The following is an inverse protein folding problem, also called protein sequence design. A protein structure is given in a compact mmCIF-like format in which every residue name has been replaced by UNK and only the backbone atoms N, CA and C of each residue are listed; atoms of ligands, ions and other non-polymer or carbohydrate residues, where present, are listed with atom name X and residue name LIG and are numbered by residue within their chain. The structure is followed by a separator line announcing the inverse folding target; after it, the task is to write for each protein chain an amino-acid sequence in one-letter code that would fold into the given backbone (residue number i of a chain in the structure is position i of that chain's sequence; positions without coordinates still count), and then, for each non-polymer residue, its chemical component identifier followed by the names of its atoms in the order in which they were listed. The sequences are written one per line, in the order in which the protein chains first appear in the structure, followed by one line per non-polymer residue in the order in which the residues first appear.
data_IF_662612686180
#
_entry.id   IF_662612686180
#
_cell.length_a   1.000
_cell.length_b   1.000
_cell.length_c   1.000
_cell.angle_alpha   90.00
_cell.angle_beta   90.00
_cell.angle_gamma   90.00
#
_symmetry.space_group_name_H-M   'P 1'
#
loop_
_entity.id
_entity.type
_entity.pdbx_description
1 polymer ?
#
# COMPACT_ATOMS: atom_id res chain seq x y z
N UNK A 1 21.84 4.13 -24.98
CA UNK A 1 20.86 3.79 -24.40
C UNK A 1 19.83 2.81 -25.18
N UNK A 2 20.10 1.58 -25.06
CA UNK A 2 19.06 0.53 -25.78
C UNK A 2 17.97 1.12 -25.27
N UNK A 3 16.50 1.53 -25.49
CA UNK A 3 15.39 1.57 -24.67
C UNK A 3 13.66 -0.21 -25.12
N UNK A 4 14.92 -0.89 -25.85
CA UNK A 4 13.77 -1.83 -26.48
C UNK A 4 13.57 -2.70 -24.82
N UNK A 5 12.58 -3.47 -24.60
CA UNK A 5 11.99 -4.60 -23.73
C UNK A 5 13.15 -5.54 -23.82
N UNK A 6 13.37 -5.96 -22.81
CA UNK A 6 13.80 -7.72 -22.81
C UNK A 6 12.98 -8.54 -23.27
N UNK A 7 13.24 -9.46 -23.93
CA UNK A 7 12.36 -10.80 -23.82
C UNK A 7 11.48 -11.31 -22.69
N UNK A 8 11.91 -11.10 -21.77
CA UNK A 8 11.06 -11.50 -20.26
C UNK A 8 10.14 -9.95 -20.05
N UNK A 9 10.05 -8.98 -20.67
CA UNK A 9 9.48 -7.53 -19.83
C UNK A 9 8.52 -7.85 -21.50
N UNK A 10 8.80 -8.10 -22.41
CA UNK A 10 7.76 -8.28 -23.80
C UNK A 10 7.06 -9.74 -23.15
N UNK A 11 7.21 -10.73 -22.55
CA UNK A 11 6.17 -11.65 -22.07
C UNK A 11 5.70 -11.28 -20.85
N UNK A 12 5.91 -10.14 -19.87
CA UNK A 12 5.66 -10.18 -18.96
C UNK A 12 4.25 -8.97 -19.27
N UNK A 13 4.52 -8.47 -20.52
CA UNK A 13 3.17 -7.58 -21.15
C UNK A 13 2.26 -8.03 -21.84
N UNK A 14 3.22 -8.87 -22.23
CA UNK A 14 1.64 -9.79 -23.45
C UNK A 14 1.00 -11.03 -22.33
N UNK A 15 1.79 -11.39 -21.01
CA UNK A 15 1.05 -12.06 -19.91
C UNK A 15 -0.62 -10.94 -19.20
N UNK A 16 -0.15 -9.73 -19.10
CA UNK A 16 -0.83 -8.90 -18.77
C UNK A 16 -2.04 -8.66 -19.46
N UNK A 17 -1.40 -8.41 -20.48
CA UNK A 17 -2.36 -8.04 -21.82
C UNK A 17 -3.85 -8.95 -22.05
N UNK A 18 -3.07 -10.67 -22.04
CA UNK A 18 -3.81 -11.34 -22.40
C UNK A 18 -5.20 -11.70 -21.53
N UNK A 19 -4.56 -11.57 -20.10
CA UNK A 19 -5.16 -11.52 -19.04
C UNK A 19 -6.65 -10.54 -18.68
N UNK A 20 -6.43 -9.04 -19.30
CA UNK A 20 -7.43 -7.97 -19.21
C UNK A 20 -7.97 -8.34 -20.45
N UNK A 21 -7.59 -9.14 -21.40
CA UNK A 21 -8.58 -9.09 -22.74
C UNK A 21 -9.14 -10.30 -22.72
N UNK A 22 -9.39 -11.08 -21.27
CA UNK A 22 -10.28 -12.10 -21.09
C UNK A 22 -11.08 -12.02 -20.29
N UNK A 23 -10.51 -10.99 -19.01
CA UNK A 23 -10.91 -10.83 -17.58
C UNK A 23 -11.57 -9.31 -17.40
N UNK A 24 -11.29 -8.24 -18.21
CA UNK A 24 -11.57 -6.93 -18.07
C UNK A 24 -12.11 -6.51 -19.27
N UNK A 25 -13.45 -6.88 -19.40
CA UNK A 25 -14.56 -6.33 -20.46
C UNK A 25 -15.22 -5.30 -19.13
N UNK A 26 -16.23 -3.94 -20.04
CA UNK A 26 -16.36 -3.20 -19.61
C UNK A 26 -17.57 -3.63 -18.71
N UNK A 27 -18.34 -4.59 -19.39
CA UNK A 27 -19.69 -5.37 -18.30
C UNK A 27 -18.77 -6.17 -16.82
N UNK A 28 -17.89 -6.84 -17.41
CA UNK A 28 -17.34 -7.69 -16.07
C UNK A 28 -16.46 -6.26 -14.87
N UNK A 29 -15.99 -5.37 -15.57
CA UNK A 29 -15.28 -4.32 -14.66
C UNK A 29 -16.39 -3.51 -13.72
N UNK A 30 -17.72 -3.16 -14.56
CA UNK A 30 -18.78 -2.46 -13.87
C UNK A 30 -19.08 -2.88 -12.92
N UNK A 31 -19.40 -4.82 -13.00
CA UNK A 31 -20.17 -5.21 -11.56
C UNK A 31 -19.43 -5.36 -10.60
N UNK A 32 -17.51 -5.37 -10.71
CA UNK A 32 -16.57 -5.74 -9.82
C UNK A 32 -16.34 -4.48 -9.07
N UNK A 33 -16.64 -3.05 -9.85
CA UNK A 33 -16.69 -1.78 -8.97
C UNK A 33 -18.46 -1.83 -8.18
N UNK A 34 -19.32 -2.58 -8.75
CA UNK A 34 -20.63 -2.77 -8.01
C UNK A 34 -20.69 -3.23 -7.00
N UNK A 35 -19.69 -4.38 -6.23
CA UNK A 35 -19.42 -5.33 -5.70
C UNK A 35 -18.76 -4.50 -4.05
N UNK A 36 -19.27 -5.40 -3.18
CA UNK A 36 -18.74 -4.90 -1.97
C UNK A 36 -17.34 -4.66 -1.76
N UNK A 37 -16.66 -5.55 -2.36
CA UNK A 37 -15.54 -5.32 -2.39
C UNK A 37 -14.40 -4.13 -3.33
N UNK A 38 -15.40 -4.26 -4.32
CA UNK A 38 -14.63 -3.15 -5.84
C UNK A 38 -13.68 -3.67 -6.09
N UNK A 39 -12.78 -4.87 -5.55
CA UNK A 39 -12.60 -5.28 -7.30
C UNK A 39 -12.24 -7.21 -7.03
N UNK A 40 -11.97 -8.28 -7.70
CA UNK A 40 -11.83 -9.42 -7.72
C UNK A 40 -10.88 -10.10 -6.67
N UNK A 41 -11.23 -10.76 -5.67
CA UNK A 41 -10.21 -11.50 -4.68
C UNK A 41 -9.71 -12.55 -5.26
N UNK A 42 -10.54 -13.26 -6.52
CA UNK A 42 -9.78 -14.08 -7.51
C UNK A 42 -8.94 -13.77 -8.25
N UNK A 43 -9.46 -12.90 -8.92
CA UNK A 43 -8.07 -11.87 -9.43
C UNK A 43 -6.48 -11.81 -8.89
N UNK A 44 -6.67 -11.55 -7.81
CA UNK A 44 -6.02 -11.02 -6.71
C UNK A 44 -4.50 -12.19 -6.56
N UNK A 45 -5.88 -13.40 -6.70
CA UNK A 45 -4.69 -14.80 -6.42
C UNK A 45 -4.55 -14.92 -8.00
N UNK A 46 -5.04 -14.52 -8.74
CA UNK A 46 -4.61 -14.80 -10.30
C UNK A 46 -3.06 -14.36 -10.09
N UNK A 47 -2.87 -12.82 -9.75
CA UNK A 47 -1.97 -12.15 -10.17
C UNK A 47 -0.75 -12.91 -9.28
N UNK A 48 -0.87 -13.30 -8.14
CA UNK A 48 -0.30 -14.12 -7.60
C UNK A 48 0.88 -15.37 -7.71
N UNK A 49 -0.19 -16.15 -8.83
CA UNK A 49 -0.32 -17.23 -9.33
C UNK A 49 0.64 -16.94 -10.54
N UNK A 50 0.45 -15.80 -10.65
CA UNK A 50 1.11 -15.26 -12.29
C UNK A 50 2.96 -14.74 -11.61
N UNK A 51 3.18 -15.07 -10.69
CA UNK A 51 3.87 -14.05 -9.88
C UNK A 51 3.95 -12.28 -10.07
N UNK A 52 3.20 -11.28 -9.93
CA UNK A 52 3.14 -10.16 -10.74
C UNK A 52 3.10 -9.33 -9.43
N UNK A 53 2.12 -10.67 -8.26
CA UNK A 53 2.14 -9.46 -6.78
C UNK A 53 3.71 -9.25 -6.06
N UNK A 54 4.77 -10.59 -6.70
CA UNK A 54 6.07 -10.79 -6.62
C UNK A 54 6.86 -10.27 -6.64
N UNK A 55 6.56 -9.84 -8.21
CA UNK A 55 7.74 -8.97 -9.10
C UNK A 55 8.28 -7.65 -8.33
N UNK A 56 8.42 -7.63 -7.83
CA UNK A 56 8.76 -5.88 -7.52
C UNK A 56 9.48 -6.32 -6.00
N UNK A 57 9.22 -7.43 -5.63
CA UNK A 57 9.90 -7.56 -4.30
C UNK A 57 10.95 -8.76 -4.37
N UNK A 58 12.08 -7.82 -3.43
CA UNK A 58 13.24 -8.22 -3.39
C UNK A 58 13.29 -10.23 -3.13
N UNK A 59 14.46 -10.57 -3.66
CA UNK A 59 14.34 -12.31 -3.84
C UNK A 59 14.81 -12.91 -2.56
N UNK A 60 15.12 -11.87 -1.62
CA UNK A 60 15.67 -12.10 -0.02
C UNK A 60 14.61 -12.69 0.60
N UNK A 61 13.08 -11.94 0.21
CA UNK A 61 11.62 -11.90 0.95
C UNK A 61 10.38 -12.63 -0.10
N UNK A 62 11.35 -13.71 -0.69
CA UNK A 62 10.57 -14.64 -1.60
C UNK A 62 10.34 -13.78 -2.94
N UNK A 63 10.59 -12.69 -3.68
CA UNK A 63 9.83 -12.10 -4.75
C UNK A 63 10.78 -12.77 -5.98
N UNK A 64 10.48 -11.67 -6.96
CA UNK A 64 11.18 -12.05 -8.16
C UNK A 64 12.58 -11.19 -8.39
N UNK A 65 12.51 -10.39 -7.69
CA UNK A 65 13.34 -8.95 -7.47
C UNK A 65 13.51 -8.73 -8.76
N UNK A 66 12.58 -8.10 -9.78
CA UNK A 66 12.22 -6.91 -10.99
C UNK A 66 12.41 -5.91 -10.46
N UNK A 67 12.79 -5.13 -11.41
CA UNK A 67 13.33 -3.53 -11.59
C UNK A 67 11.90 -2.92 -11.46
N UNK A 68 12.27 -1.33 -11.74
CA UNK A 68 11.10 0.12 -12.19
C UNK A 68 10.74 -0.30 -13.60
N UNK A 69 11.23 -0.91 -14.23
CA UNK A 69 10.98 -1.10 -15.31
C UNK A 69 9.61 -2.16 -15.83
N UNK A 70 10.31 -3.65 -14.95
CA UNK A 70 9.22 -4.12 -14.67
C UNK A 70 8.07 -3.73 -14.03
N UNK A 71 8.26 -2.88 -13.38
CA UNK A 71 7.08 -2.10 -12.62
C UNK A 71 5.95 -1.65 -13.41
N UNK A 72 7.24 -0.50 -14.21
CA UNK A 72 6.27 0.52 -15.02
C UNK A 72 5.18 -0.70 -15.77
N UNK A 73 6.45 -1.40 -16.73
CA UNK A 73 5.25 -2.61 -17.54
C UNK A 73 4.42 -2.92 -17.13
N UNK A 74 4.04 -3.18 -15.70
CA UNK A 74 2.66 -3.75 -15.06
C UNK A 74 1.75 -2.99 -14.85
N UNK A 75 2.14 -1.50 -14.79
CA UNK A 75 0.96 -0.39 -14.46
C UNK A 75 1.28 0.29 -15.40
N UNK A 76 1.81 -0.08 -16.39
CA UNK A 76 1.42 0.76 -17.66
C UNK A 76 0.19 -0.51 -18.53
N UNK A 77 0.70 -1.69 -18.29
CA UNK A 77 -0.79 -2.22 -19.13
C UNK A 77 -2.42 -2.54 -17.97
N UNK A 78 -1.63 -2.68 -16.65
CA UNK A 78 -2.72 -2.13 -15.60
C UNK A 78 -3.83 -1.16 -15.94
N UNK A 79 -3.10 0.14 -16.13
CA UNK A 79 -4.11 1.02 -16.40
C UNK A 79 -4.77 0.92 -17.73
N UNK A 80 -4.02 0.48 -18.74
CA UNK A 80 -4.77 0.38 -20.29
C UNK A 80 -6.03 -0.77 -19.95
N UNK A 81 -5.93 -1.41 -18.85
CA UNK A 81 -6.94 -2.68 -18.52
C UNK A 81 -8.44 -1.57 -17.41
N UNK A 82 -7.40 -0.71 -16.79
CA UNK A 82 -8.43 -0.01 -15.59
C UNK A 82 -8.69 -1.06 -14.34
N UNK A 83 -7.16 -1.69 -14.46
CA UNK A 83 -7.70 -2.66 -13.48
C UNK A 83 -7.59 -2.52 -11.85
N UNK A 84 -8.48 -3.05 -11.03
CA UNK A 84 -9.42 -2.72 -10.26
C UNK A 84 -8.35 -2.71 -8.82
N UNK A 85 -8.00 -3.90 -8.46
CA UNK A 85 -7.04 -4.86 -7.53
C UNK A 85 -6.03 -4.19 -6.91
N UNK A 86 -6.08 -4.29 -5.73
CA UNK A 86 -5.24 -3.21 -4.53
C UNK A 86 -3.41 -3.24 -5.01
N UNK A 87 -3.36 -2.91 -6.51
CA UNK A 87 -1.76 -3.44 -6.82
C UNK A 87 -0.93 -2.25 -6.46
N UNK A 88 -1.55 -0.43 -6.47
CA UNK A 88 -0.93 0.77 -6.00
C UNK A 88 -0.44 0.55 -4.81
N UNK A 89 -1.82 0.48 -4.01
CA UNK A 89 -1.73 0.44 -2.69
C UNK A 89 -1.14 -0.54 -2.04
N UNK A 90 -1.30 -1.77 -2.63
CA UNK A 90 -0.36 -2.84 -2.42
C UNK A 90 1.20 -2.90 -2.40
N UNK A 91 1.43 -3.11 -4.04
CA UNK A 91 3.00 -3.64 -3.58
C UNK A 91 3.66 -2.26 -4.48
N UNK A 92 3.31 -0.68 -4.09
CA UNK A 92 4.09 0.39 -4.48
C UNK A 92 3.67 1.53 -3.50
N UNK A 93 2.95 1.40 -2.46
CA UNK A 93 3.28 2.15 -1.47
C UNK A 93 3.21 1.66 -0.31
N UNK A 94 2.48 0.35 0.27
CA UNK A 94 3.00 -0.35 1.42
C UNK A 94 3.95 -1.04 1.49
N UNK A 95 4.42 -1.94 0.16
CA UNK A 95 5.56 -2.45 0.30
C UNK A 95 6.76 -1.31 0.22
N UNK A 96 6.42 -0.63 -0.60
CA UNK A 96 7.83 0.23 -0.95
C UNK A 96 7.93 0.94 0.28
N UNK A 97 7.12 1.49 1.34
CA UNK A 97 7.13 1.73 2.50
C UNK A 97 8.04 1.15 3.24
N UNK A 98 7.55 -0.06 3.35
CA UNK A 98 7.76 -1.06 3.87
C UNK A 98 9.88 -1.43 3.50
N UNK A 99 10.29 -1.55 2.55
CA UNK A 99 11.44 -1.94 1.88
C UNK A 99 12.31 -1.10 2.33
N UNK A 100 11.85 0.53 2.29
CA UNK A 100 12.17 1.62 2.59
C UNK A 100 13.22 1.32 4.36
N UNK A 101 11.76 1.37 4.54
CA UNK A 101 12.00 1.68 6.29
C UNK A 101 11.95 0.26 7.30
N UNK A 102 11.43 -0.61 6.82
CA UNK A 102 11.47 -1.88 7.64
C UNK A 102 12.38 -3.08 8.15
N UNK A 103 12.20 -3.29 9.27
CA UNK A 103 12.81 -4.01 9.88
C UNK A 103 13.53 -5.40 8.60
N UNK A 104 14.24 -6.18 8.76
CA UNK A 104 14.26 -7.80 8.32
C UNK A 104 12.83 -8.91 8.86
N UNK A 105 12.94 -8.27 10.18
CA UNK A 105 11.51 -9.01 10.66
C UNK A 105 10.38 -8.62 9.67
N UNK A 106 10.20 -7.39 9.89
CA UNK A 106 8.83 -6.79 9.19
C UNK A 106 9.00 -7.17 7.94
N UNK A 107 9.68 -7.01 6.88
CA UNK A 107 9.92 -7.77 5.65
C UNK A 107 10.02 -9.04 5.16
N UNK A 108 10.49 -9.76 6.16
CA UNK A 108 10.44 -11.24 6.29
C UNK A 108 9.04 -11.94 6.82
N UNK A 109 8.42 -10.97 7.29
CA UNK A 109 6.74 -11.24 7.63
C UNK A 109 5.78 -11.23 6.62
N UNK A 110 5.70 -9.64 6.21
CA UNK A 110 5.22 -9.12 5.25
C UNK A 110 5.09 -9.17 3.50
N UNK A 111 6.30 -8.98 3.46
CA UNK A 111 6.35 -8.78 1.66
C UNK A 111 6.39 -10.64 0.84
N UNK A 112 6.63 -11.60 2.20
CA UNK A 112 6.35 -12.89 0.95
C UNK A 112 4.64 -13.22 1.13
N UNK A 113 4.02 -12.75 2.22
CA UNK A 113 2.34 -12.80 2.60
C UNK A 113 1.83 -12.28 1.22
N UNK A 114 2.27 -10.87 1.01
CA UNK A 114 1.83 -10.11 -0.42
C UNK A 114 2.16 -10.48 -1.72
N UNK A 115 3.30 -11.31 -1.78
CA UNK A 115 3.71 -11.66 -3.33
C UNK A 115 3.06 -13.06 -3.31
N UNK A 116 2.46 -13.52 -2.45
CA UNK A 116 1.67 -14.78 -2.38
C UNK A 116 -0.06 -14.90 -2.40
N UNK A 117 -0.44 -13.11 -2.11
CA UNK A 117 -1.47 -12.91 -2.50
C UNK A 117 -2.32 -13.00 -0.97
N UNK A 118 -2.01 -13.50 -0.16
CA UNK A 118 -2.50 -13.54 1.16
C UNK A 118 -2.75 -12.44 2.03
N UNK A 119 -1.96 -11.32 1.66
CA UNK A 119 -2.36 -10.51 2.43
C UNK A 119 -2.57 -9.15 1.32
N UNK A 120 -3.34 -8.32 1.86
CA UNK A 120 -3.26 -6.80 0.91
C UNK A 120 -2.77 -5.51 2.27
N UNK A 121 -2.25 -4.26 1.82
CA UNK A 121 -1.66 -4.35 2.38
C UNK A 121 -2.00 -2.26 2.12
N UNK A 122 -2.25 -0.81 2.60
CA UNK A 122 -2.35 0.24 2.36
C UNK A 122 -1.48 1.17 3.14
N UNK A 123 -0.81 2.32 2.82
CA UNK A 123 -0.53 3.55 3.43
C UNK A 123 -1.40 4.41 3.60
N UNK A 124 -1.66 5.15 4.85
CA UNK A 124 -2.11 6.12 5.36
C UNK A 124 -1.69 6.98 6.13
N UNK A 125 -1.13 7.76 4.79
CA UNK A 125 -0.27 9.11 5.32
C UNK A 125 -0.96 10.73 5.21
N UNK A 126 -1.93 10.85 4.52
CA UNK A 126 -2.63 12.27 3.84
C UNK A 126 -3.50 12.77 4.93
N UNK A 127 -3.68 13.90 5.37
CA UNK A 127 -4.87 14.45 6.31
C UNK A 127 -5.45 15.37 5.47
N UNK A 128 -6.75 15.53 5.98
CA UNK A 128 -7.62 16.58 4.92
C UNK A 128 -7.03 18.20 5.23
N UNK A 129 -6.53 18.72 6.68
CA UNK A 129 -6.06 19.97 6.47
C UNK A 129 -4.70 20.33 6.06
N UNK A 130 -4.23 19.46 5.31
CA UNK A 130 -2.94 20.17 4.32
C UNK A 130 -2.59 19.27 3.46
N UNK A 131 -3.61 17.95 2.45
CA UNK A 131 -3.62 16.72 1.60
C UNK A 131 -2.42 16.61 0.66
N UNK A 132 -1.62 18.11 0.52
CA UNK A 132 -0.61 17.83 -0.49
C UNK A 132 0.90 18.38 0.04
N UNK A 133 1.22 18.18 1.86
CA UNK A 133 2.16 18.80 2.25
C UNK A 133 2.00 17.12 3.26
N UNK A 134 3.08 16.24 2.66
CA UNK A 134 3.36 15.24 3.71
C UNK A 134 4.29 15.18 4.77
N UNK A 135 4.92 16.43 5.13
CA UNK A 135 5.05 16.66 6.46
C UNK A 135 3.67 17.11 7.40
N UNK A 136 2.89 17.40 7.04
CA UNK A 136 1.80 18.08 8.26
C UNK A 136 1.03 16.74 8.56
N UNK A 137 1.44 16.52 9.96
CA UNK A 137 0.87 15.29 10.73
C UNK A 137 0.35 15.08 11.79
N UNK A 138 -0.87 15.36 11.85
CA UNK A 138 -1.49 15.96 13.19
C UNK A 138 -1.87 14.42 14.13
N UNK A 139 -2.03 13.55 13.42
CA UNK A 139 -2.38 11.88 14.05
C UNK A 139 -1.40 11.99 15.19
N UNK A 140 -1.11 11.42 16.38
CA UNK A 140 -0.33 11.72 17.27
C UNK A 140 -0.33 10.07 17.43
N UNK A 141 1.31 9.70 18.11
CA UNK A 141 1.50 8.34 18.51
C UNK A 141 2.09 8.72 19.56
N UNK A 142 0.81 8.47 21.32
CA UNK A 142 1.65 8.64 22.31
C UNK A 142 2.37 7.13 22.93
N UNK A 143 4.01 7.19 22.96
CA UNK A 143 4.44 6.35 23.62
C UNK A 143 4.08 5.99 25.19
N UNK A 144 3.91 4.87 25.36
CA UNK A 144 3.82 3.98 26.69
C UNK A 144 4.84 3.10 27.04
N UNK A 145 4.75 2.06 28.42
CA UNK A 145 5.53 1.34 28.36
C UNK A 145 4.90 -0.36 27.74
N UNK A 146 5.99 -0.22 26.32
CA UNK A 146 5.77 -1.53 25.66
C UNK A 146 5.39 -1.23 24.41
N UNK A 147 4.15 0.12 24.06
CA UNK A 147 3.15 -0.43 23.24
C UNK A 147 3.14 1.76 22.69
N UNK A 148 2.46 1.75 21.69
CA UNK A 148 2.04 3.29 21.22
C UNK A 148 0.69 3.37 21.29
N UNK A 149 -0.04 4.41 21.63
CA UNK A 149 -1.62 4.66 21.01
C UNK A 149 -1.93 5.80 20.30
N UNK A 150 -2.72 5.59 19.11
CA UNK A 150 -2.75 6.27 17.90
C UNK A 150 -3.91 7.07 18.21
N UNK A 151 -4.02 8.08 17.72
CA UNK A 151 -4.99 9.14 17.76
C UNK A 151 -5.40 9.96 16.68
N UNK A 152 -5.90 9.93 15.64
CA UNK A 152 -6.11 11.11 14.60
C UNK A 152 -7.33 10.47 13.43
N UNK A 153 -6.93 11.08 12.39
CA UNK A 153 -7.80 10.79 11.07
C UNK A 153 -6.43 10.72 10.06
N UNK A 154 -6.81 9.65 9.29
CA UNK A 154 -6.24 9.95 7.95
C UNK A 154 -7.58 10.29 6.65
N UNK A 155 -6.78 10.45 5.63
CA UNK A 155 -7.64 10.73 4.60
C UNK A 155 -7.40 10.23 2.89
N UNK A 156 -8.42 9.51 2.80
CA UNK A 156 -8.33 9.43 1.07
C UNK A 156 -7.06 7.85 1.22
N UNK A 157 -7.13 7.07 2.01
CA UNK A 157 -6.62 5.97 2.28
C UNK A 157 -7.11 4.88 1.15
N UNK A 158 -6.11 4.86 0.44
CA UNK A 158 -6.30 3.60 -1.02
C UNK A 158 -6.85 2.66 -0.76
N UNK A 159 -7.81 1.56 -0.99
CA UNK A 159 -7.80 0.53 -0.38
C UNK A 159 -7.84 0.03 1.15
N UNK A 160 -7.91 0.92 1.78
CA UNK A 160 -8.00 0.63 3.00
C UNK A 160 -9.74 -0.31 3.52
N UNK A 161 -10.55 -0.34 2.68
CA UNK A 161 -11.60 -0.96 3.05
C UNK A 161 -11.55 -2.33 3.47
N UNK A 162 -10.39 -3.20 2.79
CA UNK A 162 -9.97 -4.57 2.04
C UNK A 162 -8.42 -4.58 2.83
N UNK A 163 -7.70 -3.66 2.97
CA UNK A 163 -6.61 -3.66 3.70
C UNK A 163 -6.84 -4.66 4.72
N UNK A 164 -5.70 -5.63 4.79
CA UNK A 164 -5.64 -6.50 6.27
C UNK A 164 -4.45 -5.80 7.00
N UNK A 165 -3.89 -5.42 6.63
CA UNK A 165 -2.62 -4.25 7.61
C UNK A 165 -2.79 -2.84 6.69
N UNK A 166 -2.50 -1.58 7.25
CA UNK A 166 -2.10 -0.44 7.46
C UNK A 166 -0.73 0.10 7.64
N UNK A 167 -0.64 0.85 7.34
CA UNK A 167 0.30 1.38 7.52
C UNK A 167 0.55 3.09 7.74
N UNK A 168 0.53 3.82 8.41
CA UNK A 168 -0.24 4.95 9.42
C UNK A 168 1.09 5.44 9.61
N UNK A 169 1.13 6.48 9.20
CA UNK A 169 2.04 7.91 9.64
C UNK A 169 1.54 8.46 10.77
N UNK A 170 2.52 8.74 11.75
CA UNK A 170 1.96 9.62 12.88
C UNK A 170 3.13 10.39 13.86
N UNK A 171 2.30 11.38 14.70
CA UNK A 171 3.78 12.41 15.27
C UNK A 171 4.15 12.02 16.23
N UNK A 172 5.27 11.36 16.82
CA UNK A 172 5.90 10.69 18.17
C UNK A 172 6.43 12.03 18.73
N UNK A 173 6.68 13.32 18.34
CA UNK A 173 7.27 14.41 18.58
C UNK A 173 7.10 15.60 17.94
N UNK A 174 7.73 16.75 18.08
CA UNK A 174 7.31 18.26 17.47
C UNK A 174 5.74 18.63 17.23
N UNK A 175 5.31 19.51 16.26
CA UNK A 175 4.15 20.30 15.90
C UNK A 175 3.93 19.24 14.65
N UNK A 176 2.52 19.64 14.24
CA UNK A 176 2.05 18.81 13.24
C UNK A 176 2.79 19.17 11.73
N UNK A 177 3.44 19.93 11.53
CA UNK A 177 4.10 20.99 10.24
C UNK A 177 5.45 20.90 10.31
N UNK A 178 5.82 19.95 11.40
CA UNK A 178 7.90 19.75 11.20
C UNK A 178 8.35 18.71 10.77
N UNK A 179 9.39 18.61 9.79
CA UNK A 179 9.69 17.48 9.28
C UNK A 179 10.59 16.38 9.89
N UNK A 180 10.54 16.44 11.01
CA UNK A 180 10.95 15.92 11.85
C UNK A 180 9.97 14.83 12.61
N UNK A 181 10.10 14.05 13.68
CA UNK A 181 9.12 13.56 14.64
C UNK A 181 8.00 12.69 13.84
N UNK A 182 7.72 12.18 12.76
CA UNK A 182 7.29 11.26 12.05
C UNK A 182 7.55 9.89 12.14
N UNK A 183 6.56 9.12 12.53
CA UNK A 183 6.68 7.47 12.50
C UNK A 183 5.73 6.93 11.92
N UNK A 184 6.29 5.42 11.23
CA UNK A 184 4.94 4.62 10.43
C UNK A 184 5.07 3.79 11.66
N UNK A 185 3.70 2.85 11.46
CA UNK A 185 3.26 1.87 12.50
C UNK A 185 2.40 1.32 11.54
N UNK A 186 2.72 0.02 11.52
CA UNK A 186 1.60 -1.17 10.78
C UNK A 186 0.61 -1.75 11.98
N UNK A 187 -0.65 -1.28 11.66
CA UNK A 187 -2.04 -1.37 12.54
C UNK A 187 -2.86 -2.49 11.52
N UNK A 188 -2.97 -3.98 11.74
CA UNK A 188 -4.13 -4.76 11.33
C UNK A 188 -5.47 -3.75 11.33
N UNK A 189 -5.92 -4.34 10.39
CA UNK A 189 -7.40 -3.43 10.00
C UNK A 189 -8.33 -3.96 10.69
N UNK A 190 -8.49 -4.73 11.74
CA UNK A 190 -9.20 -5.28 12.60
C UNK A 190 -9.28 -4.50 14.21
N UNK A 191 -7.64 -3.62 14.09
CA UNK A 191 -7.58 -3.53 15.48
C UNK A 191 -8.45 -2.65 16.19
N UNK A 192 -8.82 -2.68 17.33
CA UNK A 192 -9.62 -1.64 18.12
C UNK A 192 -9.65 -0.62 18.33
N UNK A 193 -10.57 0.19 18.48
CA UNK A 193 -10.18 1.97 18.10
C UNK A 193 -10.04 2.48 16.70
N UNK A 194 -9.59 1.54 15.86
CA UNK A 194 -9.83 1.43 14.38
C UNK A 194 -10.83 2.11 13.54
N UNK A 195 -11.69 2.68 12.91
CA UNK A 195 -12.76 2.41 12.14
C UNK A 195 -12.99 3.41 10.49
N UNK A 196 -13.23 2.97 9.98
CA UNK A 196 -13.26 2.96 8.81
C UNK A 196 -14.87 4.04 7.94
N UNK A 197 -14.62 5.38 6.87
CA UNK A 197 -15.81 4.99 6.22
C UNK A 197 -15.22 5.43 5.06
N UNK A 198 -15.59 3.85 4.14
CA UNK A 198 -15.21 3.91 2.60
C UNK A 198 -16.50 4.37 2.05
N UNK A 199 -15.36 4.78 0.52
CA UNK A 199 -15.94 5.54 -0.29
C UNK A 199 -15.84 4.93 -1.64
N UNK A 200 -16.25 5.06 -3.22
CA UNK A 200 -15.62 5.10 -4.22
C UNK A 200 -14.93 6.38 -4.73
N UNK A 201 -14.02 6.24 -5.20
CA UNK A 201 -13.54 6.83 -5.93
C UNK A 201 -13.43 7.51 -7.56
N UNK A 202 -13.54 8.30 -8.18
CA UNK A 202 -13.94 8.30 -9.68
C UNK A 202 -13.30 7.49 -10.67
N UNK A 203 -12.31 7.27 -10.45
CA UNK A 203 -11.89 5.84 -11.05
C UNK A 203 -12.40 4.65 -10.69
N UNK A 204 -13.34 4.62 -9.83
CA UNK A 204 -13.94 2.94 -9.47
C UNK A 204 -13.44 2.40 -8.37
N UNK A 205 -12.28 2.66 -7.98
CA UNK A 205 -11.53 1.93 -6.92
C UNK A 205 -11.95 2.31 -5.42
N UNK A 206 -11.43 2.32 -4.30
CA UNK A 206 -11.86 2.29 -2.78
C UNK A 206 -11.09 3.00 -1.92
N UNK A 207 -11.46 4.32 -1.53
CA UNK A 207 -10.76 4.82 -0.41
C UNK A 207 -11.70 4.80 0.61
N UNK A 208 -11.02 5.39 1.74
CA UNK A 208 -11.42 5.51 3.11
C UNK A 208 -10.88 6.41 3.76
N UNK A 209 -12.05 7.03 4.75
CA UNK A 209 -11.29 7.80 5.91
C UNK A 209 -11.00 7.02 6.86
N UNK A 210 -9.86 7.18 7.88
CA UNK A 210 -9.96 6.08 8.61
C UNK A 210 -9.22 6.75 9.92
N UNK A 211 -10.17 6.21 11.20
CA UNK A 211 -10.29 6.87 12.33
C UNK A 211 -9.75 6.16 13.04
N UNK A 212 -8.74 6.42 14.14
CA UNK A 212 -8.01 6.26 15.12
C UNK A 212 -8.17 6.77 16.27
N UNK A 213 -8.57 5.96 17.30
CA UNK A 213 -9.34 6.36 18.64
C UNK A 213 -8.91 5.47 19.63
N UNK A 214 -7.58 6.03 19.95
CA UNK A 214 -7.19 5.47 21.19
C UNK A 214 -6.65 3.85 20.70
N UNK A 215 -6.40 3.84 19.10
CA UNK A 215 -5.57 2.40 18.83
C UNK A 215 -4.56 2.26 19.68
N UNK A 216 -4.33 1.16 19.82
CA UNK A 216 -2.88 0.34 20.57
C UNK A 216 -2.07 -0.62 19.70
N UNK A 217 -0.89 -0.32 19.62
CA UNK A 217 0.10 -1.20 19.15
C UNK A 217 1.31 -1.57 19.73
N UNK A 218 1.75 -2.63 19.78
CA UNK A 218 3.16 -2.94 20.06
C UNK A 218 4.49 -2.48 19.59
N UNK A 219 5.00 -1.88 20.74
CA UNK A 219 6.01 -1.37 20.20
C UNK A 219 7.04 -1.90 19.09
N UNK A 220 6.90 -3.53 18.77
CA UNK A 220 7.31 -3.83 17.48
C UNK A 220 6.40 -3.41 16.16
N UNK A 221 5.69 -2.61 16.67
CA UNK A 221 4.63 -1.79 15.04
C UNK A 221 5.58 -0.46 14.17
N UNK A 222 6.17 -0.05 15.22
CA UNK A 222 6.80 0.70 14.44
C UNK A 222 8.25 0.36 13.90
N UNK A 223 7.82 0.98 12.40
CA UNK A 223 8.54 0.54 11.47
C UNK A 223 9.52 1.92 11.16
N UNK A 224 10.46 1.47 11.47
CA UNK A 224 12.43 2.09 11.20
C UNK A 224 12.50 2.99 12.44
N UNK A 225 13.21 4.50 12.16
CA UNK A 225 13.53 4.55 13.48
C UNK A 225 12.30 6.03 14.03
N UNK A 226 12.27 5.69 15.29
CA UNK A 226 11.07 6.44 15.75
C UNK A 226 11.81 8.23 15.07
N UNK A 227 10.67 8.85 14.49
CA UNK A 227 10.42 10.24 14.36
C UNK A 227 11.29 10.24 12.54
N UNK A 228 11.53 9.71 12.40
CA UNK A 228 12.29 9.48 10.87
C UNK A 228 11.96 9.05 9.64
N UNK A 229 10.72 9.03 9.76
CA UNK A 229 9.75 8.40 8.90
C UNK A 229 9.33 9.33 7.54
N UNK A 230 9.67 10.55 7.58
CA UNK A 230 9.34 11.39 6.46
C UNK A 230 9.99 11.32 5.01
N UNK A 231 11.32 10.95 5.63
CA UNK A 231 12.22 10.42 3.80
C UNK A 231 11.83 9.44 3.50
N UNK A 232 10.87 8.38 4.30
CA UNK A 232 10.56 7.04 3.57
C UNK A 232 9.27 7.08 2.79
N UNK A 233 8.44 8.02 3.44
CA UNK A 233 7.08 8.39 2.71
C UNK A 233 6.62 9.66 1.64
N UNK A 234 7.85 9.99 1.48
CA UNK A 234 8.16 10.74 0.57
C UNK A 234 8.47 9.99 -0.80
N UNK A 235 9.83 9.08 -0.42
CA UNK A 235 10.32 8.44 -1.24
C UNK A 235 8.75 7.58 -1.71
N UNK A 236 8.32 6.63 -0.89
CA UNK A 236 7.60 5.67 -1.40
C UNK A 236 6.43 6.77 -2.59
N UNK A 237 6.03 8.12 -2.04
CA UNK A 237 4.83 8.48 -2.87
C UNK A 237 5.52 9.41 -4.18
N UNK A 238 6.67 9.31 -3.92
CA UNK A 238 7.07 10.45 -5.21
C UNK A 238 8.34 9.75 -6.01
N UNK A 239 8.84 8.73 -5.82
CA UNK A 239 10.13 8.33 -6.24
C UNK A 239 9.24 6.67 -7.01
N UNK A 240 8.70 6.18 -6.58
CA UNK A 240 8.39 4.45 -7.40
C UNK A 240 7.17 4.83 -8.12
#
# INVERSE_FOLDING_TARGET
MDLAYTTEQDMLAESIQRFIATEYDLSNRKNLVASDLGYSAQHWQTFAELGWLGMSIPEAYGGLGGDLVDTMIMFEEFGKGLVLEPTLSSLVLFAGALELAGSDEHKHHYLPALGAGDLTGCLAYVEADEPTNFNFVATTALKTEGHYQLNGTKSVVLNAASADVILISARTEGQATDAHGISLFLVPGDTEGLSRKDYPTVDGLRASEVLLDNVRVPASALVGAEGAANVSVDTAVRVR
#
